data_IF_154327459845
#
_entry.id   IF_154327459845
#
_cell.length_a   1.000
_cell.length_b   1.000
_cell.length_c   1.000
_cell.angle_alpha   90.00
_cell.angle_beta   90.00
_cell.angle_gamma   90.00
#
_symmetry.space_group_name_H-M   'P 1'
#
loop_
_entity.id
_entity.type
_entity.pdbx_description
1 polymer ?
#
# COMPACT_ATOMS: atom_id res chain seq x y z
N UNK A 1 27.47 -8.89 2.93
CA UNK A 1 27.02 -7.59 3.80
C UNK A 1 25.90 -7.22 3.50
N UNK A 2 24.73 -6.74 3.89
CA UNK A 2 23.51 -5.76 3.65
C UNK A 2 24.05 -4.50 3.51
N UNK A 3 24.04 -3.52 2.68
CA UNK A 3 24.20 -2.14 2.18
C UNK A 3 23.18 -1.42 2.60
N UNK A 4 21.88 -1.41 1.84
CA UNK A 4 20.54 -0.79 2.46
C UNK A 4 19.53 -1.40 2.21
N UNK A 5 18.52 -1.14 2.95
CA UNK A 5 17.43 -1.49 2.78
C UNK A 5 16.05 -0.59 2.41
N UNK A 6 15.27 -1.01 1.86
CA UNK A 6 14.05 0.27 1.35
C UNK A 6 13.08 -1.07 1.54
N UNK A 7 12.11 0.05 2.88
CA UNK A 7 10.70 -0.84 2.92
C UNK A 7 9.39 -0.06 2.63
N UNK A 8 8.71 -0.05 2.13
CA UNK A 8 7.45 0.10 1.37
C UNK A 8 6.21 -0.65 2.56
N UNK A 9 5.30 0.21 3.40
CA UNK A 9 4.37 -0.41 3.98
C UNK A 9 3.41 0.11 4.32
N UNK A 10 1.69 -0.58 4.41
CA UNK A 10 0.75 -0.34 4.08
C UNK A 10 0.57 0.38 5.73
N UNK A 11 -0.13 1.59 6.14
CA UNK A 11 -0.37 1.62 6.69
C UNK A 11 -1.13 0.74 8.24
N UNK A 12 -1.37 0.85 8.95
CA UNK A 12 -2.51 0.06 9.86
C UNK A 12 -3.41 0.19 10.08
N UNK A 13 -4.10 -1.01 11.14
CA UNK A 13 -5.33 -1.12 10.88
C UNK A 13 -6.04 -0.01 11.27
N UNK A 14 -7.49 0.31 10.47
CA UNK A 14 -8.16 1.52 10.19
C UNK A 14 -9.79 1.57 11.09
N UNK A 15 -10.32 2.83 10.65
CA UNK A 15 -12.03 3.21 10.68
C UNK A 15 -12.05 2.74 8.82
N UNK A 16 -13.41 2.67 8.61
CA UNK A 16 -13.72 2.65 7.24
C UNK A 16 -13.63 4.08 6.87
N UNK A 17 -13.34 3.77 5.45
CA UNK A 17 -13.04 5.12 4.39
C UNK A 17 -15.12 5.62 4.06
N UNK A 18 -15.77 5.10 4.61
CA UNK A 18 -17.05 4.93 3.68
C UNK A 18 -17.76 4.34 4.63
N UNK A 19 -19.24 4.71 4.51
CA UNK A 19 -20.00 3.92 5.06
C UNK A 19 -21.70 3.75 3.71
N UNK A 20 -22.15 2.53 4.20
CA UNK A 20 -23.24 2.50 3.01
C UNK A 20 -24.63 2.95 3.89
N UNK A 21 -25.96 3.45 3.21
CA UNK A 21 -26.84 3.45 3.77
C UNK A 21 -27.50 2.60 4.55
N UNK A 22 -27.37 1.13 4.69
CA UNK A 22 -27.61 0.32 5.70
C UNK A 22 -27.11 -0.15 6.16
N UNK A 23 -25.61 0.49 6.71
CA UNK A 23 -24.54 -0.21 7.61
C UNK A 23 -25.35 0.02 9.12
N UNK A 24 -25.06 -0.96 9.57
CA UNK A 24 -25.25 -0.71 11.39
C UNK A 24 -24.04 -0.11 12.17
N UNK A 25 -22.95 -0.39 11.29
CA UNK A 25 -21.99 -0.02 12.13
C UNK A 25 -21.32 1.89 11.16
N UNK A 26 -21.71 2.78 11.37
CA UNK A 26 -21.03 3.87 10.40
C UNK A 26 -20.10 4.15 11.23
N UNK A 27 -19.27 5.31 9.99
CA UNK A 27 -17.85 5.55 10.91
C UNK A 27 -18.69 6.92 11.71
N UNK A 28 -19.59 7.47 11.57
CA UNK A 28 -19.94 8.60 12.19
C UNK A 28 -20.17 7.81 13.35
N UNK A 29 -20.36 7.05 13.99
CA UNK A 29 -20.71 6.40 14.94
C UNK A 29 -19.45 6.61 15.83
N UNK A 30 -18.97 7.92 16.58
CA UNK A 30 -17.93 8.04 17.05
C UNK A 30 -17.65 7.43 18.19
N UNK A 31 -18.51 6.54 19.11
CA UNK A 31 -18.66 5.59 20.26
C UNK A 31 -17.69 4.14 19.25
N UNK A 32 -18.64 3.57 18.09
CA UNK A 32 -17.63 2.68 17.90
C UNK A 32 -16.27 3.23 17.19
N UNK A 33 -16.50 3.86 16.37
CA UNK A 33 -14.92 4.76 15.62
C UNK A 33 -14.86 6.13 15.96
N UNK A 34 -13.44 5.84 17.22
CA UNK A 34 -13.57 7.59 17.91
C UNK A 34 -12.60 8.29 17.00
N UNK A 35 -11.91 7.68 16.02
CA UNK A 35 -11.36 8.84 15.20
C UNK A 35 -12.18 8.80 13.49
N UNK A 36 -13.16 8.09 13.48
CA UNK A 36 -14.25 8.34 12.56
C UNK A 36 -13.53 7.78 11.38
N UNK A 37 -14.08 8.17 10.07
CA UNK A 37 -13.66 8.08 8.60
C UNK A 37 -12.06 7.89 8.44
N UNK A 38 -11.30 6.79 8.44
CA UNK A 38 -10.08 6.28 8.17
C UNK A 38 -8.98 6.78 9.06
N UNK A 39 -9.54 6.85 10.50
CA UNK A 39 -8.52 7.20 11.18
C UNK A 39 -8.22 5.69 12.06
N UNK A 40 -6.60 5.47 12.30
CA UNK A 40 -6.19 4.58 13.22
C UNK A 40 -6.41 4.09 14.20
N UNK A 41 -6.66 2.78 14.24
CA UNK A 41 -7.70 2.19 15.35
C UNK A 41 -6.91 1.31 16.13
N UNK A 42 -6.95 1.38 17.51
CA UNK A 42 -5.96 0.94 18.68
C UNK A 42 -5.04 -0.56 17.91
N UNK A 43 -5.98 -1.05 17.47
CA UNK A 43 -5.54 -2.31 17.22
C UNK A 43 -4.14 -2.21 15.91
N UNK A 44 -4.68 -1.45 15.28
CA UNK A 44 -3.53 -0.93 13.97
C UNK A 44 -2.47 -0.47 14.80
N UNK A 45 -2.21 0.85 15.64
CA UNK A 45 -1.26 1.06 16.10
C UNK A 45 -0.55 -0.01 16.87
N UNK A 46 -0.96 -1.02 17.35
CA UNK A 46 -0.10 -1.91 18.32
C UNK A 46 0.40 -2.70 16.47
N UNK A 47 -0.05 -3.23 15.68
CA UNK A 47 0.41 -3.61 14.77
C UNK A 47 1.61 -2.80 14.07
N UNK A 48 1.38 -1.57 14.10
CA UNK A 48 2.50 -0.62 13.75
C UNK A 48 3.86 -0.93 14.61
N UNK A 49 3.89 -0.54 15.68
CA UNK A 49 4.94 -0.61 16.36
C UNK A 49 5.33 -2.40 16.36
N UNK A 50 4.61 -2.98 16.56
CA UNK A 50 4.92 -4.58 16.16
C UNK A 50 5.87 -4.39 15.21
N UNK A 51 4.99 -3.66 13.60
CA UNK A 51 6.37 -3.89 12.51
C UNK A 51 7.54 -3.19 12.90
N UNK A 52 7.89 -2.23 13.48
CA UNK A 52 9.09 -1.61 13.69
C UNK A 52 9.76 -2.38 14.51
N UNK A 53 9.41 -3.35 15.73
CA UNK A 53 10.20 -4.28 16.69
C UNK A 53 10.22 -5.64 15.66
N UNK A 54 9.91 -5.84 14.88
CA UNK A 54 9.85 -7.26 13.73
C UNK A 54 11.18 -6.52 12.77
N UNK A 55 11.17 -5.35 12.72
CA UNK A 55 11.99 -4.87 11.54
C UNK A 55 13.77 -4.28 12.39
N UNK A 56 13.64 -4.20 13.63
CA UNK A 56 14.85 -4.11 14.84
C UNK A 56 15.52 -5.03 14.63
N UNK A 57 14.62 -6.28 15.07
CA UNK A 57 15.38 -7.56 15.10
C UNK A 57 16.14 -7.73 13.91
N UNK A 58 15.17 -7.81 12.87
CA UNK A 58 15.95 -8.38 11.23
C UNK A 58 17.44 -7.63 10.80
N UNK A 59 17.19 -6.52 11.46
CA UNK A 59 18.13 -4.95 11.22
C UNK A 59 19.66 -4.85 12.10
N UNK A 60 19.12 -5.47 13.34
CA UNK A 60 19.76 -5.38 14.79
C UNK A 60 21.53 -5.11 14.71
N UNK A 61 21.92 -6.25 13.45
CA UNK A 61 23.66 -6.02 13.16
C UNK A 61 24.06 -5.19 12.29
N UNK A 62 22.96 -4.55 11.17
CA UNK A 62 23.37 -3.35 10.58
C UNK A 62 22.67 -2.28 10.88
N UNK A 63 21.53 -1.64 12.09
CA UNK A 63 21.78 -0.52 12.67
C UNK A 63 22.01 -0.84 13.88
N UNK A 64 22.80 0.43 14.31
CA UNK A 64 22.91 0.30 16.05
C UNK A 64 22.01 0.64 16.79
N UNK A 65 22.02 0.27 18.13
CA UNK A 65 20.73 0.94 19.02
C UNK A 65 20.89 2.14 19.12
N UNK A 66 21.42 3.10 19.06
CA UNK A 66 21.29 4.64 19.33
C UNK A 66 20.75 5.44 17.30
N UNK A 67 20.36 5.74 17.54
CA UNK A 67 19.39 6.72 16.38
C UNK A 67 20.29 7.91 15.66
N UNK A 68 21.02 7.43 14.64
CA UNK A 68 21.54 8.37 13.61
C UNK A 68 21.15 8.89 12.90
N UNK A 69 20.53 10.17 12.49
CA UNK A 69 20.14 11.10 10.70
C UNK A 69 20.75 10.49 10.13
N UNK A 70 21.57 9.91 10.11
CA UNK A 70 22.78 9.38 8.92
C UNK A 70 22.42 8.22 8.91
N UNK A 71 21.88 7.08 9.34
CA UNK A 71 21.50 5.93 8.92
C UNK A 71 19.77 5.62 8.64
N UNK A 72 19.24 6.18 8.83
CA UNK A 72 17.61 6.14 8.66
C UNK A 72 16.91 7.39 8.39
N UNK A 73 15.96 7.11 7.56
CA UNK A 73 15.12 8.03 6.92
C UNK A 73 13.88 7.49 6.46
N UNK A 74 12.80 8.28 6.98
CA UNK A 74 11.15 8.19 6.88
C UNK A 74 10.78 8.69 6.26
N UNK A 75 9.79 8.83 5.36
CA UNK A 75 9.15 8.40 4.06
C UNK A 75 7.26 8.56 4.28
N UNK A 76 6.61 9.38 4.68
CA UNK A 76 4.88 9.02 4.61
C UNK A 76 4.32 9.55 3.58
N UNK A 77 2.88 9.14 3.00
CA UNK A 77 2.02 9.82 2.29
C UNK A 77 1.51 10.81 3.09
N UNK A 78 0.82 12.08 2.14
CA UNK A 78 0.06 12.90 2.98
C UNK A 78 -0.91 12.51 4.09
N UNK A 79 -1.74 11.43 4.33
CA UNK A 79 -2.55 10.89 5.03
C UNK A 79 -2.40 10.96 6.23
N UNK A 80 -2.80 11.03 7.16
CA UNK A 80 -2.98 10.69 8.47
C UNK A 80 -2.62 9.57 9.07
N UNK A 81 -2.97 8.40 8.85
CA UNK A 81 -2.81 7.29 9.20
C UNK A 81 -1.64 6.84 8.83
N UNK A 82 -1.17 7.12 7.76
CA UNK A 82 0.58 6.79 7.54
C UNK A 82 1.61 7.52 8.04
N UNK A 83 1.28 8.75 8.63
CA UNK A 83 2.36 9.54 9.17
C UNK A 83 2.31 8.71 11.01
N UNK A 84 1.14 8.31 11.24
CA UNK A 84 0.85 8.01 12.81
C UNK A 84 1.42 6.10 12.55
N UNK A 85 1.25 5.63 11.34
CA UNK A 85 1.89 4.38 11.28
C UNK A 85 3.49 4.43 11.41
N UNK A 86 4.29 5.25 10.49
CA UNK A 86 5.66 5.56 10.24
C UNK A 86 6.13 5.81 11.59
N UNK A 87 5.31 6.82 12.61
CA UNK A 87 5.96 7.44 13.89
C UNK A 87 5.97 5.73 14.42
N UNK A 88 5.38 5.17 14.80
CA UNK A 88 4.68 4.05 15.39
C UNK A 88 6.19 2.62 15.06
N UNK A 89 5.71 2.55 13.82
CA UNK A 89 6.73 1.81 13.09
C UNK A 89 8.40 2.35 13.72
N UNK A 90 8.85 3.36 13.79
CA UNK A 90 10.05 4.25 14.20
C UNK A 90 10.77 3.94 15.71
N UNK A 91 8.89 4.28 16.69
CA UNK A 91 9.02 3.92 17.96
C UNK A 91 9.78 2.73 18.08
N UNK A 92 9.14 1.52 17.20
CA UNK A 92 9.27 -0.07 17.63
C UNK A 92 11.01 -0.28 16.81
N UNK A 93 11.35 0.68 15.90
CA UNK A 93 12.77 0.28 15.57
C UNK A 93 13.85 1.22 16.79
N UNK A 94 13.48 2.35 17.32
CA UNK A 94 14.83 2.97 17.92
C UNK A 94 14.09 3.45 19.53
N UNK A 95 13.77 2.35 20.02
CA UNK A 95 13.44 3.01 21.64
C UNK A 95 14.56 3.57 22.16
N UNK A 96 14.47 4.81 22.79
CA UNK A 96 15.09 5.64 23.21
C UNK A 96 16.62 4.86 24.39
N UNK A 97 17.66 4.60 23.56
CA UNK A 97 18.85 4.51 24.62
C UNK A 97 18.74 5.45 25.71
N UNK A 98 19.49 4.96 26.86
CA UNK A 98 19.69 6.17 28.39
C UNK A 98 20.15 6.95 28.21
N UNK A 99 20.83 7.29 27.14
CA UNK A 99 21.52 8.55 26.56
C UNK A 99 20.55 9.27 25.88
N UNK A 100 19.00 9.02 24.44
CA UNK A 100 18.56 9.36 24.18
C UNK A 100 17.26 9.79 24.46
N UNK A 101 17.16 9.29 26.03
CA UNK A 101 16.28 9.74 26.60
C UNK A 101 16.10 10.89 27.33
N UNK A 102 14.76 11.44 26.67
CA UNK A 102 14.59 13.39 26.86
C UNK A 102 13.97 13.83 28.22
N UNK A 103 13.42 12.53 28.41
CA UNK A 103 12.31 12.34 29.36
C UNK A 103 11.88 10.80 30.35
N UNK A 104 11.69 10.97 31.43
CA UNK A 104 11.57 9.77 32.33
C UNK A 104 10.40 9.41 32.07
N UNK A 105 9.09 10.13 31.75
CA UNK A 105 7.64 10.04 31.75
C UNK A 105 7.30 9.10 30.35
N UNK A 106 8.11 9.29 29.21
CA UNK A 106 7.54 8.99 28.00
C UNK A 106 8.89 8.45 27.44
N UNK A 107 9.03 7.10 27.11
CA UNK A 107 9.95 6.44 26.29
C UNK A 107 9.91 6.21 25.33
N UNK A 108 9.94 7.71 24.32
CA UNK A 108 9.96 7.95 22.99
C UNK A 108 10.51 9.18 22.34
N UNK A 109 11.69 8.91 21.60
CA UNK A 109 12.09 10.62 20.83
C UNK A 109 12.20 10.78 19.62
N UNK A 110 11.26 12.06 18.88
CA UNK A 110 10.96 12.21 17.80
C UNK A 110 11.77 11.73 16.73
N UNK A 111 11.45 11.37 15.77
CA UNK A 111 12.31 10.95 14.43
C UNK A 111 11.71 11.18 13.57
N UNK A 112 11.96 12.14 12.70
CA UNK A 112 11.17 13.24 11.80
C UNK A 112 11.23 11.97 10.79
N UNK A 113 9.86 12.53 9.74
CA UNK A 113 8.99 12.11 9.16
C UNK A 113 8.90 12.95 7.76
N UNK A 114 9.11 12.82 6.66
CA UNK A 114 8.98 13.42 5.14
C UNK A 114 8.21 13.09 4.51
N UNK A 115 7.83 13.89 3.16
CA UNK A 115 6.96 13.93 2.35
C UNK A 115 8.02 13.02 0.86
N UNK A 116 7.62 12.11 0.49
CA UNK A 116 8.88 11.65 -1.10
C UNK A 116 7.91 12.02 -2.19
N UNK A 117 8.83 12.61 -3.00
CA UNK A 117 8.18 13.19 -4.45
C UNK A 117 7.21 11.98 -5.35
N UNK A 118 7.64 10.66 -5.08
CA UNK A 118 6.93 9.76 -5.58
C UNK A 118 5.56 9.53 -5.33
N UNK A 119 5.15 10.06 -4.32
CA UNK A 119 4.08 9.92 -3.72
C UNK A 119 2.89 11.13 -3.82
N UNK A 120 3.61 12.03 -4.66
CA UNK A 120 2.50 12.60 -5.75
C UNK A 120 1.74 11.88 -6.89
N UNK A 121 2.67 10.89 -7.32
CA UNK A 121 2.00 10.36 -7.91
C UNK A 121 1.63 8.76 -8.32
N UNK A 122 2.00 8.64 -7.26
CA UNK A 122 1.80 6.85 -7.19
C UNK A 122 0.68 6.27 -7.16
N UNK A 123 -0.51 6.74 -7.05
CA UNK A 123 -2.08 6.66 -7.31
C UNK A 123 -2.46 6.33 -8.64
N UNK A 124 -1.89 6.97 -9.38
CA UNK A 124 -2.37 6.82 -10.94
C UNK A 124 -3.46 8.40 -10.66
N UNK A 125 -4.07 8.47 -9.87
CA UNK A 125 -5.19 10.06 -9.95
C UNK A 125 -4.60 11.32 -10.42
N UNK A 126 -3.18 11.22 -10.13
CA UNK A 126 -2.62 12.73 -10.22
C UNK A 126 -2.60 12.61 -12.15
N UNK A 127 -2.40 11.76 -12.79
CA UNK A 127 -2.10 11.31 -13.89
C UNK A 127 -2.97 11.11 -15.23
N UNK A 128 -3.58 11.81 -15.94
CA UNK A 128 -4.54 11.71 -17.20
C UNK A 128 -4.08 10.59 -17.82
N UNK A 129 -2.61 10.34 -18.61
CA UNK A 129 -2.98 8.53 -19.31
C UNK A 129 -2.83 7.33 -18.09
N UNK A 130 -2.59 7.61 -17.03
CA UNK A 130 -3.02 6.07 -15.85
C UNK A 130 -4.60 6.20 -16.18
N UNK A 131 -5.42 7.59 -15.62
CA UNK A 131 -6.73 7.72 -15.29
C UNK A 131 -7.23 6.84 -17.01
N UNK A 132 -7.19 7.28 -17.81
CA UNK A 132 -7.50 6.82 -19.12
C UNK A 132 -7.33 5.31 -19.29
N UNK A 133 -5.91 4.90 -19.15
CA UNK A 133 -6.34 3.28 -19.19
C UNK A 133 -7.21 2.63 -18.48
N UNK A 134 -6.74 3.47 -17.01
CA UNK A 134 -7.92 2.47 -15.63
C UNK A 134 -9.40 2.79 -16.32
N UNK A 135 -10.04 3.60 -17.37
CA UNK A 135 -11.07 3.80 -18.07
C UNK A 135 -10.93 2.64 -18.74
N UNK A 136 -10.75 2.72 -19.52
CA UNK A 136 -10.69 2.01 -20.67
C UNK A 136 -10.72 0.25 -20.72
N UNK A 137 -9.62 0.03 -19.71
CA UNK A 137 -9.77 -1.31 -18.72
C UNK A 137 -11.14 -1.98 -17.99
N UNK A 138 -11.58 -0.86 -17.04
CA UNK A 138 -12.88 -0.94 -16.95
C UNK A 138 -14.33 -0.92 -17.37
N UNK A 139 -14.08 -0.28 -18.72
CA UNK A 139 -15.22 -0.22 -19.90
C UNK A 139 -15.25 -1.73 -20.25
N UNK A 140 -13.71 -2.25 -20.80
CA UNK A 140 -14.25 -3.36 -21.35
C UNK A 140 -13.78 -4.68 -20.36
N UNK A 141 -14.03 -4.39 -18.91
CA UNK A 141 -13.85 -5.20 -17.82
C UNK A 141 -15.93 -5.67 -17.59
N UNK A 142 -16.46 -4.32 -17.59
CA UNK A 142 -17.95 -4.34 -16.99
C UNK A 142 -18.86 -5.56 -17.82
N UNK A 143 -18.53 -5.53 -18.74
CA UNK A 143 -20.10 -6.16 -19.56
C UNK A 143 -19.91 -8.09 -18.78
N UNK A 144 -18.27 -8.27 -18.87
CA UNK A 144 -17.75 -10.04 -17.91
C UNK A 144 -18.12 -9.29 -16.37
N UNK A 145 -17.82 -8.44 -15.66
CA UNK A 145 -17.67 -8.41 -14.33
C UNK A 145 -19.45 -8.21 -14.24
N UNK A 146 -20.25 -7.68 -14.45
CA UNK A 146 -21.74 -7.72 -14.54
C UNK A 146 -22.42 -9.06 -14.75
N UNK A 147 -22.13 -9.72 -15.70
CA UNK A 147 -22.26 -11.20 -15.75
C UNK A 147 -21.75 -12.09 -15.32
N UNK A 148 -20.54 -11.86 -14.65
CA UNK A 148 -20.43 -12.95 -13.56
C UNK A 148 -21.16 -12.97 -12.04
N UNK A 149 -20.90 -11.92 -11.76
CA UNK A 149 -21.14 -11.61 -10.40
C UNK A 149 -22.75 -10.99 -10.52
N UNK A 150 -23.71 -10.83 -11.46
CA UNK A 150 -24.67 -10.05 -11.12
C UNK A 150 -25.71 -10.47 -10.14
N UNK A 151 -25.89 -11.95 -9.94
CA UNK A 151 -26.31 -12.11 -8.66
C UNK A 151 -25.79 -11.50 -7.15
N UNK A 152 -25.13 -11.66 -7.16
CA UNK A 152 -23.60 -11.27 -5.73
C UNK A 152 -24.48 -9.83 -5.36
N UNK A 153 -24.15 -8.78 -7.08
CA UNK A 153 -24.65 -6.95 -7.04
C UNK A 153 -25.46 -7.05 -6.70
N UNK A 154 -27.39 -7.84 -6.78
CA UNK A 154 -28.03 -7.76 -6.90
C UNK A 154 -28.41 -7.96 -5.39
N UNK A 155 -27.72 -8.78 -4.74
CA UNK A 155 -27.79 -9.03 -3.54
C UNK A 155 -27.45 -8.06 -2.36
N UNK A 156 -26.49 -7.53 -2.92
CA UNK A 156 -25.28 -6.14 -2.31
C UNK A 156 -26.38 -5.41 -2.21
N UNK A 157 -26.57 -4.90 -3.70
CA UNK A 157 -27.72 -3.77 -3.70
C UNK A 157 -29.21 -3.81 -2.98
N UNK A 158 -30.15 -4.85 -3.04
CA UNK A 158 -30.90 -5.24 -1.88
C UNK A 158 -30.44 -4.68 -0.47
N UNK A 159 -29.53 -5.56 0.28
CA UNK A 159 -29.13 -5.27 1.42
C UNK A 159 -28.19 -4.02 2.40
N UNK A 160 -27.12 -3.35 0.87
CA UNK A 160 -26.71 -2.00 1.35
C UNK A 160 -27.26 -0.85 1.25
N UNK A 161 -28.29 -0.86 0.53
CA UNK A 161 -29.09 0.47 -0.08
C UNK A 161 -28.37 1.16 -0.80
N UNK A 162 -27.30 0.60 -1.76
CA UNK A 162 -27.07 1.38 -2.63
C UNK A 162 -27.29 0.32 -4.40
N UNK A 163 -27.41 1.38 -5.75
CA UNK A 163 -27.91 0.94 -6.44
C UNK A 163 -26.61 0.63 -7.08
N UNK A 164 -26.23 -0.93 -7.01
CA UNK A 164 -24.89 -1.56 -7.94
C UNK A 164 -24.77 -1.03 -9.27
N UNK A 165 -26.08 -1.32 -10.10
CA UNK A 165 -25.54 -1.42 -11.32
C UNK A 165 -25.72 0.54 -11.94
N UNK A 166 -25.91 1.20 -11.12
CA UNK A 166 -25.82 2.42 -11.60
C UNK A 166 -23.82 3.37 -11.54
N UNK A 167 -23.58 2.42 -9.78
CA UNK A 167 -22.06 3.01 -9.00
C UNK A 167 -21.68 1.75 -8.74
N UNK A 168 -21.13 0.34 -9.60
CA UNK A 168 -20.88 -0.68 -9.60
C UNK A 168 -19.28 -0.37 -9.08
N UNK A 169 -18.31 -0.46 -9.01
CA UNK A 169 -17.01 -0.32 -8.35
C UNK A 169 -17.31 0.30 -6.82
N UNK A 170 -17.38 1.63 -6.87
CA UNK A 170 -17.12 2.39 -5.79
C UNK A 170 -18.34 1.66 -4.70
N UNK A 171 -19.68 1.14 -5.23
CA UNK A 171 -20.43 0.55 -4.12
C UNK A 171 -20.38 -0.59 -3.92
N UNK A 172 -19.11 -1.36 -4.50
CA UNK A 172 -18.46 -2.38 -4.04
C UNK A 172 -17.68 -2.25 -3.20
N UNK A 173 -16.78 -1.16 -3.64
CA UNK A 173 -15.89 -0.98 -2.82
C UNK A 173 -15.76 -0.40 -0.90
N UNK A 174 -16.74 0.26 -1.25
CA UNK A 174 -17.44 0.88 -0.05
C UNK A 174 -18.30 0.13 0.80
N UNK A 175 -19.06 -1.27 0.30
CA UNK A 175 -19.56 -2.57 1.17
C UNK A 175 -18.26 -2.85 1.76
N UNK A 176 -17.20 -3.34 1.12
CA UNK A 176 -16.16 -4.17 1.18
C UNK A 176 -14.97 -3.27 2.21
N UNK A 177 -14.87 -2.34 2.06
CA UNK A 177 -14.20 -1.54 3.05
C UNK A 177 -14.97 -1.49 4.44
N UNK A 178 -16.23 -1.42 4.29
CA UNK A 178 -16.67 -1.38 5.90
C UNK A 178 -17.23 -2.94 6.16
N UNK A 179 -17.52 -3.45 6.09
CA UNK A 179 -17.58 -5.12 6.22
C UNK A 179 -15.90 -5.59 6.76
N UNK A 180 -14.79 -5.49 6.19
CA UNK A 180 -13.51 -5.66 6.71
C UNK A 180 -13.32 -4.95 8.03
N UNK A 181 -13.33 -3.29 7.60
CA UNK A 181 -12.85 -2.93 9.09
C UNK A 181 -13.95 -3.22 10.12
N UNK A 182 -15.52 -3.21 10.05
CA UNK A 182 -16.12 -3.74 10.88
C UNK A 182 -16.01 -5.46 11.73
N UNK A 183 -15.50 -6.06 10.78
CA UNK A 183 -14.77 -7.48 11.18
C UNK A 183 -13.51 -7.52 11.60
N UNK A 184 -12.80 -7.18 11.42
CA UNK A 184 -11.05 -6.77 12.22
C UNK A 184 -11.44 -5.86 13.53
N UNK A 185 -12.53 -4.79 13.33
CA UNK A 185 -12.55 -3.98 14.96
C UNK A 185 -13.69 -5.38 15.74
N UNK A 186 -13.96 -6.75 15.59
CA UNK A 186 -14.61 -7.33 16.17
C UNK A 186 -16.19 -6.93 16.32
N UNK A 187 -16.71 -6.36 15.47
CA UNK A 187 -17.98 -6.03 14.99
C UNK A 187 -18.61 -7.05 14.92
N UNK A 188 -20.29 -6.93 15.36
CA UNK A 188 -20.81 -8.17 14.88
C UNK A 188 -21.73 -7.88 13.63
N UNK A 189 -21.19 -8.67 12.75
CA UNK A 189 -21.66 -8.01 11.08
C UNK A 189 -23.09 -8.62 10.93
N UNK A 190 -23.72 -7.59 9.83
CA UNK A 190 -24.84 -8.22 9.62
C UNK A 190 -25.58 -9.62 9.30
N UNK A 191 -26.74 -10.26 9.44
CA UNK A 191 -26.94 -11.53 9.27
C UNK A 191 -26.89 -12.17 7.75
N UNK A 192 -27.43 -10.89 7.31
CA UNK A 192 -27.11 -11.00 5.60
C UNK A 192 -25.50 -10.75 4.88
N UNK A 193 -24.50 -10.68 5.48
CA UNK A 193 -23.51 -10.69 5.12
C UNK A 193 -22.79 -12.16 5.13
N UNK A 194 -23.69 -13.08 6.12
CA UNK A 194 -22.83 -14.09 6.00
C UNK A 194 -22.69 -15.12 4.29
N UNK A 195 -23.80 -14.63 3.40
CA UNK A 195 -23.76 -15.00 2.16
C UNK A 195 -22.78 -14.95 1.29
N UNK A 196 -21.68 -13.79 1.64
CA UNK A 196 -21.20 -12.92 0.54
C UNK A 196 -19.36 -12.66 1.46
N UNK A 197 -19.65 -12.41 3.08
CA UNK A 197 -18.70 -11.98 3.46
C UNK A 197 -17.78 -13.63 4.30
N UNK A 198 -16.38 -13.88 4.23
CA UNK A 198 -15.20 -12.44 3.80
C UNK A 198 -15.13 -13.04 2.14
N UNK A 199 -15.59 -14.04 1.63
CA UNK A 199 -15.04 -14.60 0.52
C UNK A 199 -15.34 -14.00 -0.89
N UNK A 200 -16.58 -14.03 -1.08
CA UNK A 200 -17.41 -13.08 -2.25
C UNK A 200 -16.88 -11.74 -2.27
N UNK A 201 -17.05 -11.11 -0.99
CA UNK A 201 -16.64 -9.71 -1.37
C UNK A 201 -15.03 -9.71 -1.47
N UNK A 202 -14.04 -10.60 -0.81
CA UNK A 202 -12.91 -10.29 -0.85
C UNK A 202 -12.45 -11.17 -2.30
N UNK A 203 -12.87 -11.48 -3.03
CA UNK A 203 -12.57 -11.99 -4.43
C UNK A 203 -12.97 -10.24 -5.17
N UNK A 204 -14.23 -9.94 -5.19
CA UNK A 204 -14.44 -9.14 -6.14
C UNK A 204 -14.05 -7.81 -5.81
N UNK A 205 -13.00 -7.93 -4.69
CA UNK A 205 -12.24 -6.25 -4.27
C UNK A 205 -11.01 -6.73 -4.68
N UNK A 206 -10.24 -8.13 -4.70
CA UNK A 206 -8.89 -8.65 -5.24
C UNK A 206 -9.11 -7.72 -6.97
N UNK A 207 -10.17 -8.63 -7.31
CA UNK A 207 -10.02 -8.27 -8.62
C UNK A 207 -10.03 -7.42 -9.20
N UNK A 208 -11.23 -6.23 -8.82
CA UNK A 208 -11.34 -4.37 -8.98
C UNK A 208 -9.55 -3.95 -8.85
N UNK A 209 -9.17 -4.53 -7.67
CA UNK A 209 -7.61 -3.73 -7.52
C UNK A 209 -6.73 -4.32 -8.51
N UNK A 210 -6.48 -5.91 -8.88
CA UNK A 210 -5.65 -6.12 -9.70
C UNK A 210 -6.37 -5.34 -11.03
N UNK A 211 -7.34 -5.27 -11.37
CA UNK A 211 -7.65 -4.49 -12.92
C UNK A 211 -6.84 -3.20 -12.40
N UNK A 212 -7.08 -2.64 -11.62
CA UNK A 212 -6.63 -0.67 -11.38
C UNK A 212 -5.49 -1.00 -11.32
N UNK A 213 -4.50 -1.66 -10.74
CA UNK A 213 -2.98 -2.06 -10.25
C UNK A 213 -2.05 -2.27 -11.37
N UNK A 214 -2.57 -3.58 -12.22
CA UNK A 214 -1.87 -4.70 -12.90
C UNK A 214 -2.32 -4.83 -14.25
N UNK A 215 -3.64 -3.93 -14.50
CA UNK A 215 -4.41 -3.96 -15.39
C UNK A 215 -3.83 -3.87 -16.85
N UNK A 216 -2.62 -3.53 -16.88
CA UNK A 216 -1.77 -2.83 -17.64
C UNK A 216 -0.20 -2.73 -17.88
N UNK A 217 0.62 -2.51 -18.89
CA UNK A 217 1.72 -1.97 -18.90
C UNK A 217 1.99 -0.47 -18.18
N UNK A 218 1.07 0.20 -19.10
CA UNK A 218 1.27 1.70 -18.55
C UNK A 218 0.53 1.83 -17.26
N UNK A 219 0.11 1.56 -16.67
CA UNK A 219 -0.44 0.94 -14.92
C UNK A 219 0.95 0.75 -14.22
N UNK A 220 1.91 -0.39 -14.49
CA UNK A 220 3.16 -0.44 -14.07
C UNK A 220 3.81 0.52 -14.26
N UNK A 221 3.85 1.09 -15.26
CA UNK A 221 5.38 2.15 -15.93
C UNK A 221 4.68 3.64 -14.93
N UNK A 222 3.58 3.77 -14.79
CA UNK A 222 3.15 5.03 -14.44
C UNK A 222 2.91 4.89 -12.29
N UNK A 223 2.90 3.75 -12.10
CA UNK A 223 2.25 3.47 -10.91
C UNK A 223 4.02 2.87 -10.59
N UNK A 224 3.91 1.03 -10.50
CA UNK A 224 4.88 0.48 -9.96
C UNK A 224 6.47 1.29 -10.75
N UNK A 225 6.88 1.60 -11.83
CA UNK A 225 7.95 1.70 -12.15
C UNK A 225 8.33 2.90 -11.65
N UNK A 226 7.76 4.05 -10.52
CA UNK A 226 8.58 5.15 -10.43
C UNK A 226 9.10 4.19 -8.94
N UNK A 227 8.29 3.58 -8.16
CA UNK A 227 8.68 3.13 -6.74
C UNK A 227 10.36 2.28 -7.26
N UNK A 228 10.18 1.25 -8.71
CA UNK A 228 11.43 1.24 -8.97
C UNK A 228 12.36 2.13 -9.40
N UNK A 229 12.46 2.83 -9.90
CA UNK A 229 13.15 3.99 -10.00
C UNK A 229 13.68 4.64 -8.73
N UNK A 230 13.05 4.55 -7.95
CA UNK A 230 13.16 5.43 -7.00
C UNK A 230 14.43 4.55 -6.16
N UNK A 231 14.13 2.85 -6.22
CA UNK A 231 14.67 1.93 -5.42
C UNK A 231 16.43 2.16 -6.07
N UNK A 232 15.94 1.77 -7.18
CA UNK A 232 17.68 1.98 -8.09
C UNK A 232 18.26 3.69 -7.70
N UNK A 233 17.36 4.84 -7.84
CA UNK A 233 18.30 6.00 -7.27
C UNK A 233 18.69 5.92 -6.00
N UNK A 234 18.38 5.50 -4.67
CA UNK A 234 18.91 4.63 -3.42
C UNK A 234 19.75 3.77 -3.54
N UNK A 235 19.50 3.22 -4.39
CA UNK A 235 20.90 1.90 -4.48
C UNK A 235 22.19 2.15 -4.83
N UNK A 236 21.98 3.73 -5.67
CA UNK A 236 23.40 4.25 -6.70
C UNK A 236 23.65 5.30 -5.79
N UNK A 237 22.64 5.87 -5.06
CA UNK A 237 22.92 7.95 -4.38
C UNK A 237 22.68 7.85 -3.51
N UNK A 238 21.78 6.81 -2.50
CA UNK A 238 21.63 6.71 -1.12
C UNK A 238 22.28 7.12 -0.49
N UNK A 239 22.46 7.81 0.75
CA UNK A 239 23.25 7.90 1.32
C UNK A 239 23.19 7.34 3.00
N UNK A 240 21.47 6.86 3.27
CA UNK A 240 20.79 6.03 4.68
C UNK A 240 20.99 4.65 3.82
N UNK A 241 21.22 3.92 5.63
CA UNK A 241 20.86 2.17 5.35
C UNK A 241 19.68 1.62 5.51
N UNK A 242 18.88 2.63 5.76
CA UNK A 242 17.52 2.24 6.03
C UNK A 242 16.78 3.41 5.24
N UNK A 243 15.41 2.93 4.09
CA UNK A 243 14.75 3.98 3.83
C UNK A 243 13.13 3.49 4.24
N UNK A 244 12.12 3.71 4.65
CA UNK A 244 10.98 3.70 5.17
C UNK A 244 10.11 4.12 4.47
N UNK A 245 8.99 4.07 3.54
CA UNK A 245 8.47 4.05 3.14
C UNK A 245 6.79 3.75 3.50
N UNK A 246 6.12 4.71 4.43
CA UNK A 246 5.05 4.34 4.81
C UNK A 246 3.90 4.84 3.66
N UNK A 247 2.52 3.71 3.73
CA UNK A 247 1.83 4.10 1.98
C UNK A 247 0.83 2.83 2.15
N UNK A 248 -0.08 2.50 1.49
CA UNK A 248 -1.08 1.99 1.06
C UNK A 248 -0.93 0.56 0.52
N UNK A 249 -1.81 -0.23 0.68
CA UNK A 249 -2.31 -1.21 -0.53
C UNK A 249 -2.10 -1.35 -1.80
N UNK A 250 -3.19 -0.54 -2.40
CA UNK A 250 -2.24 -0.59 -3.68
C UNK A 250 -1.39 0.03 -4.01
N UNK A 251 -0.12 0.77 -3.44
CA UNK A 251 1.02 0.76 -3.79
C UNK A 251 2.11 -0.45 -3.43
N UNK A 252 1.76 -1.41 -2.81
CA UNK A 252 2.59 -2.31 -2.97
C UNK A 252 2.19 -3.55 -3.74
N UNK A 253 0.79 -3.31 -4.13
CA UNK A 253 0.49 -4.67 -5.45
C UNK A 253 1.22 -3.90 -6.29
N UNK A 254 1.39 -2.25 -6.93
CA UNK A 254 2.20 -1.70 -7.45
C UNK A 254 3.43 -2.33 -7.86
N UNK A 255 3.96 -2.08 -7.09
CA UNK A 255 5.61 -2.25 -6.54
C UNK A 255 5.70 -4.06 -6.61
N UNK A 256 4.71 -4.77 -6.20
CA UNK A 256 5.53 -6.45 -6.34
C UNK A 256 4.99 -7.05 -7.90
N UNK A 257 3.79 -6.17 -8.39
CA UNK A 257 3.73 -5.93 -9.81
C UNK A 257 4.93 -5.91 -10.80
N UNK A 258 5.51 -4.80 -10.65
CA UNK A 258 6.89 -3.97 -11.14
C UNK A 258 8.00 -4.63 -10.74
N UNK A 259 8.10 -5.28 -9.70
CA UNK A 259 8.81 -6.41 -9.12
C UNK A 259 8.92 -7.91 -9.59
N UNK A 260 7.80 -8.02 -10.87
CA UNK A 260 7.78 -9.28 -11.58
C UNK A 260 7.01 -10.17 -10.70
N UNK A 261 6.43 -10.12 -9.81
CA UNK A 261 5.41 -10.98 -8.89
C UNK A 261 3.82 -11.42 -10.47
N UNK A 262 3.89 -12.46 -10.64
CA UNK A 262 2.65 -12.54 -11.75
C UNK A 262 1.33 -12.26 -10.73
N UNK A 263 0.30 -11.76 -11.58
CA UNK A 263 -1.15 -11.35 -10.64
C UNK A 263 -1.55 -12.47 -10.90
N UNK A 264 -3.11 -12.96 -10.31
CA UNK A 264 -3.12 -11.96 -9.56
C UNK A 264 -2.60 -11.93 -7.76
N UNK A 265 -2.54 -10.49 -7.58
CA UNK A 265 -1.58 -10.34 -6.10
C UNK A 265 -2.73 -9.65 -5.07
N UNK A 266 -2.61 -10.47 -3.82
CA UNK A 266 -3.98 -10.65 -3.00
C UNK A 266 -3.77 -9.04 -2.30
N UNK A 267 -4.61 -8.52 -1.89
CA UNK A 267 -4.82 -7.14 -1.27
C UNK A 267 -3.78 -7.44 0.03
N UNK A 268 -3.13 -6.89 0.13
CA UNK A 268 -2.07 -6.70 1.32
C UNK A 268 -2.61 -6.56 2.63
N UNK A 269 -2.34 -7.04 3.63
CA UNK A 269 -2.89 -6.49 4.75
C UNK A 269 -2.32 -5.69 5.89
N UNK A 270 -3.13 -5.10 6.52
CA UNK A 270 -2.57 -3.24 7.23
C UNK A 270 -1.23 -3.99 8.17
N UNK A 271 -0.14 -2.93 8.14
CA UNK A 271 0.83 -3.22 8.08
C UNK A 271 2.01 -4.26 7.73
N UNK A 272 1.41 -5.20 6.41
CA UNK A 272 2.26 -5.40 5.59
C UNK A 272 3.57 -4.50 5.08
N UNK A 273 4.38 -5.33 4.12
CA UNK A 273 6.08 -4.43 4.25
C UNK A 273 6.37 -5.24 3.10
N UNK A 274 6.95 -4.75 1.81
CA UNK A 274 7.54 -5.00 0.69
C UNK A 274 8.82 -4.63 1.22
N UNK A 275 10.04 -5.42 1.05
CA UNK A 275 10.83 -5.42 1.80
C UNK A 275 12.00 -5.29 0.21
N UNK A 276 13.08 -4.22 -0.18
CA UNK A 276 13.92 -5.03 -1.06
C UNK A 276 15.33 -4.13 -1.16
N UNK A 277 16.38 -5.43 -0.47
CA UNK A 277 17.89 -5.34 -0.17
C UNK A 277 18.74 -5.27 -1.07
N UNK A 278 19.77 -4.22 -0.90
CA UNK A 278 21.14 -4.50 -1.58
C UNK A 278 21.93 -5.08 -1.15
N UNK A 279 22.43 -5.89 -1.45
CA UNK A 279 23.83 -7.04 -0.51
C UNK A 279 24.89 -6.35 -1.28
N UNK A 280 26.60 -6.47 -0.97
CA UNK A 280 27.79 -6.71 -1.58
C UNK A 280 28.20 -8.29 -1.19
N UNK A 281 27.91 -8.79 -2.00
CA UNK A 281 28.59 -10.70 -1.75
C UNK A 281 29.71 -10.72 -2.26
N UNK A 282 31.11 -11.05 -1.45
CA UNK A 282 32.16 -10.77 -2.39
C UNK A 282 32.78 -10.14 -3.34
N UNK A 283 32.02 -8.70 -3.26
CA UNK A 283 32.50 -7.62 -4.78
C UNK A 283 31.31 -7.25 -5.26
N UNK A 284 30.32 -8.52 -5.56
CA UNK A 284 29.04 -8.56 -6.47
C UNK A 284 28.07 -7.69 -6.02
N UNK A 285 27.10 -7.26 -6.41
CA UNK A 285 25.87 -6.17 -5.88
C UNK A 285 24.62 -7.05 -6.01
N UNK A 286 24.26 -7.61 -4.58
CA UNK A 286 23.23 -8.85 -5.15
C UNK A 286 21.92 -7.55 -5.06
N UNK A 287 20.33 -7.60 -5.43
CA UNK A 287 19.45 -7.24 -4.99
C UNK A 287 18.42 -8.36 -4.70
N UNK A 288 18.07 -8.68 -3.00
CA UNK A 288 16.50 -9.31 -2.36
C UNK A 288 15.24 -8.73 -2.21
N UNK A 289 14.73 -9.72 -2.59
CA UNK A 289 13.01 -9.00 -1.89
C UNK A 289 12.32 -10.02 -1.08
N UNK A 290 11.68 -9.22 -0.09
CA UNK A 290 10.93 -10.13 0.64
C UNK A 290 9.83 -9.31 0.92
N UNK A 291 8.00 -10.06 1.58
CA UNK A 291 6.79 -9.53 1.59
C UNK A 291 6.86 -10.28 3.32
N UNK A 292 6.54 -9.05 4.42
CA UNK A 292 5.72 -9.03 5.38
C UNK A 292 4.14 -8.78 5.49
N UNK A 293 3.69 -10.62 5.88
CA UNK A 293 2.29 -10.05 5.75
C UNK A 293 1.34 -9.35 6.65
N UNK A 294 1.86 -9.10 7.44
CA UNK A 294 1.72 -8.26 8.42
C UNK A 294 2.83 -7.67 10.09
N UNK A 295 2.16 -6.96 10.47
CA UNK A 295 3.56 -6.21 11.50
C UNK A 295 3.57 -7.32 13.00
N UNK A 296 3.03 -8.41 12.87
CA UNK A 296 2.81 -9.81 13.96
C UNK A 296 3.87 -10.82 13.48
N UNK A 297 3.92 -10.57 12.07
CA UNK A 297 4.53 -11.66 11.33
C UNK A 297 5.80 -11.41 11.35
N UNK A 298 6.55 -12.07 11.92
CA UNK A 298 8.28 -12.34 11.74
C UNK A 298 8.86 -13.24 10.75
N UNK A 299 7.99 -13.69 9.94
CA UNK A 299 8.49 -14.22 8.51
C UNK A 299 8.37 -13.26 7.49
N UNK A 300 9.82 -13.72 6.85
CA UNK A 300 9.88 -12.90 5.30
C UNK A 300 9.94 -13.77 4.38
N UNK A 301 8.77 -13.52 3.89
CA UNK A 301 8.23 -14.25 2.87
C UNK A 301 10.12 -14.17 1.14
N UNK A 302 10.91 -14.87 0.91
CA UNK A 302 10.99 -14.11 -0.53
C UNK A 302 10.33 -13.79 -1.53
N UNK A 303 10.61 -12.52 -2.12
CA UNK A 303 9.69 -12.41 -3.29
C UNK A 303 10.93 -13.10 -4.54
N UNK A 304 10.40 -13.64 -5.22
CA UNK A 304 10.56 -14.03 -6.67
C UNK A 304 10.51 -12.98 -7.61
N UNK A 305 11.42 -12.25 -7.95
CA UNK A 305 11.35 -11.21 -8.89
C UNK A 305 11.51 -11.40 -10.67
N UNK A 306 11.13 -10.53 -11.33
CA UNK A 306 11.61 -11.20 -12.73
C UNK A 306 12.79 -11.28 -13.12
N UNK A 307 13.73 -11.05 -12.55
CA UNK A 307 15.42 -11.19 -12.62
C UNK A 307 15.99 -12.15 -11.77
N UNK A 308 15.42 -12.83 -11.25
CA UNK A 308 16.00 -14.16 -10.89
C UNK A 308 14.68 -15.00 -9.59
N UNK A 309 15.04 -16.14 -9.04
CA UNK A 309 14.50 -17.10 -8.35
C UNK A 309 14.41 -16.70 -6.71
N UNK A 310 15.88 -15.93 -6.43
CA UNK A 310 16.08 -15.52 -4.64
C UNK A 310 16.47 -14.73 -4.49
N UNK A 311 17.22 -14.15 -5.64
CA UNK A 311 18.50 -13.02 -5.90
C UNK A 311 18.63 -12.42 -6.81
N UNK A 312 18.54 -11.05 -7.55
CA UNK A 312 19.27 -10.87 -8.76
C UNK A 312 20.77 -10.03 -8.35
N UNK A 313 21.29 -9.98 -9.66
CA UNK A 313 22.64 -9.27 -9.66
C UNK A 313 21.76 -7.40 -9.86
N UNK A 314 22.37 -6.95 -9.59
CA UNK A 314 21.94 -5.30 -9.08
C UNK A 314 21.65 -5.14 -11.40
N UNK A 315 23.11 -5.58 -11.60
CA UNK A 315 22.93 -5.45 -13.24
C UNK A 315 21.46 -6.08 -14.03
N UNK A 316 21.10 -7.14 -13.71
CA UNK A 316 19.56 -7.83 -13.99
C UNK A 316 18.66 -7.52 -13.56
N UNK A 317 18.21 -6.70 -12.40
CA UNK A 317 17.67 -5.72 -11.70
C UNK A 317 17.21 -4.39 -12.15
N UNK A 318 18.35 -4.04 -12.80
CA UNK A 318 18.26 -2.78 -13.99
C UNK A 318 17.55 -2.93 -14.98
N UNK A 319 17.97 -4.09 -15.19
CA UNK A 319 17.72 -5.08 -17.47
C UNK A 319 15.96 -5.28 -16.79
N UNK A 320 15.60 -5.76 -15.65
CA UNK A 320 14.42 -5.68 -15.68
C UNK A 320 13.44 -4.44 -15.40
N UNK A 321 14.37 -3.42 -14.77
CA UNK A 321 13.66 -2.15 -14.48
C UNK A 321 13.73 -1.17 -15.43
N UNK A 322 14.99 -1.38 -16.55
CA UNK A 322 14.35 -0.86 -17.97
C UNK A 322 13.27 -0.61 -18.46
N UNK A 323 12.47 -1.97 -18.57
CA UNK A 323 11.33 -2.43 -19.49
C UNK A 323 9.93 -1.39 -18.44
N UNK A 324 9.91 -0.80 -17.46
CA UNK A 324 9.16 -0.36 -16.54
C UNK A 324 9.47 1.20 -16.70
N UNK A 325 10.93 1.42 -15.73
CA UNK A 325 10.52 2.91 -16.17
C UNK A 325 10.78 3.81 -17.33
N UNK A 326 10.45 4.64 -16.84
CA UNK A 326 10.00 5.62 -18.00
C UNK A 326 11.04 7.28 -17.62
N UNK A 327 11.60 7.24 -18.99
CA UNK A 327 12.67 8.52 -19.14
C UNK A 327 11.95 9.67 -18.66
N UNK A 328 10.69 10.30 -19.10
CA UNK A 328 10.11 11.45 -18.35
C UNK A 328 8.79 11.27 -18.36
N UNK A 329 8.55 10.71 -16.61
CA UNK A 329 7.42 10.25 -16.07
C UNK A 329 6.32 11.42 -16.65
N UNK A 330 6.30 12.44 -16.71
CA UNK A 330 4.73 13.61 -16.65
C UNK A 330 4.91 13.77 -18.58
N UNK A 331 5.67 13.25 -19.34
CA UNK A 331 5.39 13.42 -20.70
C UNK A 331 4.94 12.15 -21.03
N UNK A 332 5.22 10.98 -20.30
CA UNK A 332 3.77 9.80 -20.80
C UNK A 332 2.61 9.82 -19.68
N UNK A 333 2.69 10.27 -18.83
CA UNK A 333 1.56 10.82 -18.01
C UNK A 333 0.39 11.90 -18.34
N UNK A 334 1.09 12.75 -19.58
CA UNK A 334 0.62 13.78 -20.38
C UNK A 334 -0.09 13.50 -21.83
N UNK A 335 0.87 11.74 -22.05
CA UNK A 335 0.11 11.19 -23.62
C UNK A 335 -1.33 10.67 -23.82
N UNK A 336 -2.65 11.17 -23.39
CA UNK A 336 -3.63 10.71 -23.65
C UNK A 336 -4.19 10.61 -25.15
N UNK A 337 -5.22 9.96 -25.77
CA UNK A 337 -5.37 9.73 -26.35
C UNK A 337 -7.05 9.98 -26.65
N UNK A 338 -7.85 10.33 -25.85
CA UNK A 338 -8.83 10.92 -25.59
C UNK A 338 -8.68 11.88 -24.55
N UNK A 339 -9.73 12.86 -24.10
CA UNK A 339 -10.16 13.79 -23.16
C UNK A 339 -10.76 12.97 -22.30
N UNK A 340 -10.34 12.84 -21.14
CA UNK A 340 -10.60 12.55 -20.15
C UNK A 340 -11.35 13.54 -18.80
N UNK A 341 -12.79 13.46 -18.61
CA UNK A 341 -13.44 14.30 -17.43
C UNK A 341 -12.74 13.76 -16.27
N UNK A 342 -11.93 14.53 -15.46
CA UNK A 342 -11.63 14.46 -14.08
C UNK A 342 -12.35 14.16 -12.92
N UNK A 343 -13.02 13.64 -12.88
CA UNK A 343 -14.54 13.27 -12.46
C UNK A 343 -15.10 11.83 -12.23
N UNK A 344 -14.18 10.91 -12.73
CA UNK A 344 -14.75 9.86 -12.93
C UNK A 344 -14.74 9.14 -11.48
N UNK A 345 -16.14 8.48 -11.12
CA UNK A 345 -16.35 7.53 -9.58
C UNK A 345 -15.81 6.82 -9.55
N UNK A 346 -15.37 5.39 -10.85
CA UNK A 346 -14.34 4.45 -10.73
C UNK A 346 -12.80 4.38 -10.46
N UNK A 347 -12.43 5.57 -11.14
CA UNK A 347 -11.23 5.86 -11.06
C UNK A 347 -11.19 6.67 -9.59
N UNK A 348 -11.59 7.37 -8.69
CA UNK A 348 -12.30 8.29 -7.32
C UNK A 348 -12.34 7.09 -6.19
N UNK A 349 -13.01 6.50 -6.64
CA UNK A 349 -13.86 5.25 -5.68
C UNK A 349 -12.22 4.19 -5.38
N UNK A 350 -11.22 4.12 -6.26
CA UNK A 350 -10.52 3.00 -6.60
C UNK A 350 -9.32 4.11 -5.62
N UNK A 351 -9.09 4.86 -6.36
CA UNK A 351 -7.49 5.53 -6.35
C UNK A 351 -7.26 6.50 -5.00
N UNK A 352 -8.78 7.35 -4.42
CA UNK A 352 -8.89 8.36 -3.34
C UNK A 352 -8.22 8.04 -1.94
N UNK A 353 -7.54 6.93 -1.74
CA UNK A 353 -6.92 6.50 -0.35
C UNK A 353 -5.68 6.98 -0.39
N UNK A 354 -4.97 7.50 -1.41
CA UNK A 354 -3.79 8.39 -1.47
C UNK A 354 -4.15 9.70 -1.59
N UNK A 355 -3.58 10.51 -0.39
CA UNK A 355 -3.37 12.34 -0.82
C UNK A 355 -2.14 12.49 -1.35
N UNK A 356 -1.91 13.39 -2.23
CA UNK A 356 -0.07 14.10 -2.48
C UNK A 356 0.21 14.92 -1.28
N UNK A 357 1.68 15.43 -1.12
CA UNK A 357 1.59 16.72 -0.24
C UNK A 357 1.81 17.83 -1.25
N UNK A 358 0.77 18.59 -0.65
CA UNK A 358 0.59 20.07 -1.57
C UNK A 358 2.05 20.74 -1.01
#
# INVERSE_FOLDING_TARGET
TLVRAIIFFRHGDRGPVSTYPNDPHPFTDRKKWPLGTDGLTKKGKRDSYALGKVLRHRYKNFLPDIYYPGDVIAYSTGKERTHATAALVLAGIYPPTAEEKWSDELPWHPIPIYGDVIFNNTNGIGCPRFREESLNIFTAFNETFLKEHGQTLSYLSHHSGLDLFKDTYPSVLKIGDSLIMQSRSGFELPEWSKEVFPDKIVALLNEIYNKYALGSEVHLQLGGGLMIQRILDIFINGKRKLYLHSTHDLILMLLEGALGVPGPIPIPQPTAAVIVELHNVSGNKIVKAFLIQSGGCKHFEPIQMGCGLHECLLEEFQTMASNLTVDDYYKLCNEISNPISTHDPVVRGIGATAVPYY
#
